data_IF_651236815489
#
_entry.id   IF_651236815489
#
_cell.length_a   1.000
_cell.length_b   1.000
_cell.length_c   1.000
_cell.angle_alpha   90.00
_cell.angle_beta   90.00
_cell.angle_gamma   90.00
#
_symmetry.space_group_name_H-M   'P 1'
#
loop_
_entity.id
_entity.type
_entity.pdbx_description
1 polymer ?
#
# COMPACT_ATOMS: atom_id res chain seq x y z
N UNK A 1 -31.09 7.67 24.66
CA UNK A 1 -29.52 9.02 25.42
C UNK A 1 -28.48 8.41 24.61
N UNK A 2 -28.35 7.03 24.44
CA UNK A 2 -27.11 6.49 24.24
C UNK A 2 -26.39 6.43 22.49
N UNK A 3 -27.16 6.53 22.04
CA UNK A 3 -26.99 6.98 20.40
C UNK A 3 -26.54 8.37 20.19
N UNK A 4 -27.15 9.37 20.96
CA UNK A 4 -26.36 10.91 20.99
C UNK A 4 -24.92 11.08 21.60
N UNK A 5 -24.88 10.55 22.94
CA UNK A 5 -23.38 10.29 23.14
C UNK A 5 -22.48 9.31 22.04
N UNK A 6 -23.34 8.64 21.51
CA UNK A 6 -22.19 7.67 19.99
C UNK A 6 -22.05 8.58 19.35
N UNK A 7 -23.47 9.54 18.76
CA UNK A 7 -22.98 10.27 18.07
C UNK A 7 -22.26 11.50 18.44
N UNK A 8 -22.17 11.96 19.74
CA UNK A 8 -21.65 12.85 20.07
C UNK A 8 -19.44 12.76 20.02
N UNK A 9 -19.10 11.69 19.83
CA UNK A 9 -17.82 11.29 19.56
C UNK A 9 -17.70 11.59 18.11
N UNK A 10 -18.76 11.77 17.30
CA UNK A 10 -18.63 11.68 15.95
C UNK A 10 -18.29 13.33 15.34
N UNK A 11 -17.61 14.25 16.08
CA UNK A 11 -17.45 15.52 15.69
C UNK A 11 -16.74 15.41 14.73
N UNK A 12 -16.97 16.47 13.62
CA UNK A 12 -16.25 16.82 12.35
C UNK A 12 -14.38 16.44 12.74
N UNK A 13 -14.14 16.97 13.87
CA UNK A 13 -13.04 17.13 14.40
C UNK A 13 -12.40 15.55 14.84
N UNK A 14 -13.42 14.76 15.38
CA UNK A 14 -13.29 13.38 15.81
C UNK A 14 -12.56 12.43 14.82
N UNK A 15 -13.68 12.68 13.52
CA UNK A 15 -13.51 12.23 12.21
C UNK A 15 -12.01 12.66 11.54
N UNK A 16 -11.76 13.65 11.69
CA UNK A 16 -10.61 14.25 11.13
C UNK A 16 -9.54 13.67 11.88
N UNK A 17 -9.34 13.89 12.89
CA UNK A 17 -8.19 13.00 13.69
C UNK A 17 -8.37 11.35 13.29
N UNK A 18 -9.48 10.94 13.59
CA UNK A 18 -9.34 9.38 12.95
C UNK A 18 -8.77 9.23 11.70
N UNK A 19 -9.72 9.99 10.16
CA UNK A 19 -8.95 9.96 9.07
C UNK A 19 -7.25 10.15 8.68
N UNK A 20 -6.60 11.22 10.07
CA UNK A 20 -5.36 11.35 9.53
C UNK A 20 -4.68 10.44 10.65
N UNK A 21 -4.86 9.86 11.63
CA UNK A 21 -4.53 8.55 12.27
C UNK A 21 -4.82 7.26 11.32
N UNK A 22 -5.69 7.34 10.81
CA UNK A 22 -5.62 6.40 9.88
C UNK A 22 -4.76 6.15 8.50
N UNK A 23 -4.53 7.66 7.87
CA UNK A 23 -3.29 8.02 6.84
C UNK A 23 -2.45 7.70 7.62
N UNK A 24 -1.89 8.01 8.41
CA UNK A 24 -0.26 7.31 9.29
C UNK A 24 -0.41 5.83 9.07
N UNK A 25 -1.58 4.96 9.27
CA UNK A 25 -1.22 3.64 9.33
C UNK A 25 -1.04 2.99 7.60
N UNK A 26 -1.69 3.84 6.48
CA UNK A 26 -1.70 3.75 5.32
C UNK A 26 -0.50 4.17 4.38
N UNK A 27 0.48 4.81 5.40
CA UNK A 27 1.51 5.65 4.82
C UNK A 27 2.71 4.24 4.46
N UNK A 28 3.17 3.57 5.83
CA UNK A 28 4.00 2.64 5.51
C UNK A 28 3.37 1.29 4.55
N UNK A 29 2.44 1.33 4.30
CA UNK A 29 1.95 0.31 3.54
C UNK A 29 2.21 0.54 1.83
N UNK A 30 2.15 1.93 1.76
CA UNK A 30 2.13 2.40 0.43
C UNK A 30 3.49 2.70 -0.11
N UNK A 31 4.07 2.36 0.99
CA UNK A 31 6.34 2.89 1.01
C UNK A 31 6.59 1.42 0.60
N UNK A 32 5.83 0.52 1.34
CA UNK A 32 6.44 -1.14 1.46
C UNK A 32 6.00 -1.72 0.39
N UNK A 33 4.38 -1.18 -0.31
CA UNK A 33 4.46 -1.89 -1.47
C UNK A 33 5.60 -0.69 -3.09
N UNK A 34 5.78 0.54 -2.44
CA UNK A 34 6.22 0.98 -3.73
C UNK A 34 7.86 0.53 -3.72
N UNK A 35 8.18 0.06 -2.69
CA UNK A 35 9.81 -0.45 -2.40
C UNK A 35 9.50 -1.46 -3.21
N UNK A 36 8.94 -2.40 -2.87
CA UNK A 36 8.79 -3.50 -3.64
C UNK A 36 8.39 -3.96 -5.06
N UNK A 37 8.01 -3.23 -5.67
CA UNK A 37 7.99 -2.85 -7.04
C UNK A 37 9.08 -2.19 -7.64
N UNK A 38 9.57 -0.96 -7.00
CA UNK A 38 10.97 -0.65 -7.53
C UNK A 38 11.74 -0.74 -7.60
N UNK A 39 11.98 -1.78 -5.85
CA UNK A 39 13.51 -2.23 -6.22
C UNK A 39 13.70 -3.50 -5.94
N UNK A 40 12.55 -4.30 -6.21
CA UNK A 40 12.56 -5.62 -6.48
C UNK A 40 11.61 -6.32 -7.90
N UNK A 41 11.05 -4.95 -8.64
CA UNK A 41 10.20 -5.25 -9.50
C UNK A 41 9.28 -6.42 -9.53
N UNK A 42 8.66 -6.62 -8.38
CA UNK A 42 7.47 -7.04 -7.76
C UNK A 42 5.73 -6.43 -8.84
N UNK A 43 5.00 -7.63 -9.66
CA UNK A 43 4.11 -6.81 -9.75
C UNK A 43 3.08 -6.67 -8.65
N UNK A 44 1.75 -5.39 -9.29
CA UNK A 44 1.34 -5.00 -7.90
C UNK A 44 0.56 -6.06 -7.49
N UNK A 45 0.09 -6.93 -8.28
CA UNK A 45 -0.40 -8.17 -8.28
C UNK A 45 -0.79 -9.15 -7.08
N UNK A 46 1.22 -8.98 -6.80
CA UNK A 46 1.81 -9.44 -5.37
C UNK A 46 2.03 -8.48 -4.47
N UNK A 47 3.12 -7.21 -4.67
CA UNK A 47 3.25 -6.24 -3.93
C UNK A 47 1.84 -5.61 -2.96
N UNK A 48 1.04 -5.40 -3.60
CA UNK A 48 0.08 -4.84 -2.81
C UNK A 48 -0.94 -6.09 -1.82
N UNK A 49 -1.13 -7.24 -2.13
CA UNK A 49 -1.91 -7.58 -1.17
C UNK A 49 -0.53 -8.27 0.02
N UNK A 50 0.72 -8.09 -0.23
CA UNK A 50 1.68 -8.49 0.53
C UNK A 50 1.48 -7.59 1.60
N UNK A 51 1.78 -6.11 1.15
CA UNK A 51 2.07 -5.15 1.74
C UNK A 51 0.82 -4.52 2.66
N UNK A 52 -0.35 -5.25 1.77
CA UNK A 52 -1.75 -4.59 2.82
C UNK A 52 -1.77 -5.29 3.50
N UNK A 53 -1.45 -6.72 3.47
CA UNK A 53 -1.85 -7.91 4.87
C UNK A 53 -1.18 -7.27 5.99
N UNK A 54 0.65 -7.43 5.57
CA UNK A 54 1.32 -7.05 6.40
C UNK A 54 1.04 -5.35 7.32
N UNK A 55 0.48 -4.55 6.54
CA UNK A 55 0.11 -3.63 7.38
C UNK A 55 -1.33 -3.73 8.19
N UNK A 56 -2.26 -4.56 7.94
CA UNK A 56 -3.46 -4.36 8.48
C UNK A 56 -2.72 -5.24 9.71
N UNK A 57 -1.78 -6.66 9.58
CA UNK A 57 -1.43 -7.02 10.73
C UNK A 57 -1.37 -6.00 11.84
N UNK A 58 -0.05 -5.34 11.74
CA UNK A 58 0.93 -4.64 12.23
C UNK A 58 0.01 -3.35 12.74
N UNK A 59 -0.91 -2.87 12.20
CA UNK A 59 -2.19 -2.01 12.54
C UNK A 59 -3.14 -2.73 13.71
N UNK A 60 -3.38 -3.82 13.96
CA UNK A 60 -3.95 -4.76 14.63
C UNK A 60 -3.33 -5.20 15.49
N UNK A 61 -1.95 -5.12 15.89
CA UNK A 61 -0.92 -5.13 17.05
C UNK A 61 -1.04 -4.10 18.15
N UNK A 62 -1.07 -4.01 19.06
CA UNK A 62 -1.19 -3.20 20.53
C UNK A 62 -2.43 -2.61 20.46
N UNK A 63 -2.09 -1.39 21.27
CA UNK A 63 -3.43 -0.61 22.06
C UNK A 63 -3.74 0.23 21.32
N UNK A 64 -3.63 0.81 19.76
CA UNK A 64 -3.85 1.75 19.04
C UNK A 64 -4.43 0.91 18.45
N UNK A 65 -5.21 -0.93 18.37
CA UNK A 65 -5.24 -1.14 17.12
C UNK A 65 -7.13 -0.06 16.79
N UNK A 66 -6.79 -0.29 15.36
CA UNK A 66 -8.34 0.30 14.79
C UNK A 66 -8.35 -0.46 13.58
N UNK A 67 -9.33 -1.37 13.83
CA UNK A 67 -9.40 -2.48 12.83
C UNK A 67 -10.59 -1.81 11.46
N UNK A 68 -10.38 -0.67 11.26
CA UNK A 68 -11.22 -0.08 10.57
C UNK A 68 -11.04 -0.11 9.19
N UNK A 69 -12.02 -0.17 8.30
CA UNK A 69 -11.52 -0.09 6.39
C UNK A 69 -10.61 -1.48 6.16
N UNK A 70 -11.88 -2.70 6.32
CA UNK A 70 -10.92 -3.66 6.19
C UNK A 70 -11.64 -4.04 4.30
N UNK A 71 -10.60 -4.70 3.79
CA UNK A 71 -11.19 -4.74 2.47
C UNK A 71 -11.77 -5.96 2.01
N UNK A 72 -12.30 -6.97 3.14
CA UNK A 72 -13.04 -7.89 3.22
C UNK A 72 -14.52 -7.43 3.96
N UNK A 73 -14.90 -6.32 4.70
CA UNK A 73 -15.77 -5.97 4.93
C UNK A 73 -17.91 -6.19 4.20
N UNK A 74 -16.98 -6.08 2.95
CA UNK A 74 -18.42 -6.10 2.50
C UNK A 74 -18.73 -7.78 1.24
N UNK A 75 -17.82 -8.57 2.20
CA UNK A 75 -17.65 -9.62 1.35
C UNK A 75 -18.64 -10.88 2.37
N UNK A 76 -19.14 -10.05 3.44
CA UNK A 76 -19.87 -10.79 4.70
C UNK A 76 -20.61 -11.48 4.18
N UNK A 77 -21.50 -11.66 3.08
CA UNK A 77 -23.11 -12.09 2.84
C UNK A 77 -22.50 -13.06 1.48
N UNK A 78 -21.13 -13.21 1.02
CA UNK A 78 -20.94 -14.11 0.36
C UNK A 78 -20.39 -15.62 1.02
N UNK A 79 -20.96 -16.33 1.64
CA UNK A 79 -20.95 -17.22 2.36
C UNK A 79 -19.21 -18.61 1.72
N UNK A 80 -19.30 -18.40 0.39
CA UNK A 80 -18.89 -19.14 -0.30
C UNK A 80 -16.91 -18.56 0.21
N UNK A 81 -17.19 -17.31 -0.23
CA UNK A 81 -16.05 -16.96 0.66
C UNK A 81 -15.34 -16.78 1.39
N UNK A 82 -16.55 -16.81 2.61
CA UNK A 82 -16.63 -16.67 3.70
C UNK A 82 -15.63 -18.13 4.27
N UNK A 83 -15.80 -19.45 4.07
CA UNK A 83 -15.60 -20.77 3.75
C UNK A 83 -13.90 -20.36 3.87
N UNK A 84 -13.40 -19.91 3.07
CA UNK A 84 -11.46 -19.67 2.80
C UNK A 84 -11.17 -19.32 4.34
N UNK A 85 -11.61 -18.39 5.23
CA UNK A 85 -11.37 -17.93 6.32
C UNK A 85 -10.62 -19.47 6.95
N UNK A 86 -11.32 -20.30 6.74
CA UNK A 86 -10.94 -21.96 7.58
C UNK A 86 -10.14 -22.27 7.28
N UNK A 87 -9.26 -22.07 6.39
CA UNK A 87 -7.72 -21.91 5.43
C UNK A 87 -6.67 -21.37 6.14
N UNK A 88 -7.34 -20.08 5.88
CA UNK A 88 -5.99 -18.63 5.78
C UNK A 88 -6.26 -17.74 6.78
N UNK A 89 -7.21 -17.80 7.35
CA UNK A 89 -7.96 -16.77 8.07
C UNK A 89 -8.61 -15.52 7.68
N UNK A 90 -9.11 -14.80 8.17
CA UNK A 90 -9.76 -13.46 8.00
C UNK A 90 -8.29 -12.63 6.76
N UNK A 91 -7.06 -13.08 7.11
CA UNK A 91 -6.50 -12.38 5.99
C UNK A 91 -5.80 -12.78 4.72
N UNK A 92 -6.32 -13.97 4.55
CA UNK A 92 -6.28 -14.77 3.29
C UNK A 92 -7.32 -14.25 2.84
N UNK A 93 -8.76 -14.16 2.70
CA UNK A 93 -9.25 -12.96 1.95
C UNK A 93 -8.89 -11.67 1.74
N UNK A 94 -8.20 -10.99 2.36
CA UNK A 94 -7.80 -9.64 2.30
C UNK A 94 -6.33 -9.63 1.13
N UNK A 95 -5.74 -10.90 1.33
CA UNK A 95 -4.73 -11.14 0.05
C UNK A 95 -5.41 -11.26 -0.95
N UNK A 96 -6.32 -12.44 -1.18
CA UNK A 96 -7.24 -12.74 -2.55
C UNK A 96 -7.85 -11.19 -3.46
N UNK A 97 -8.64 -10.25 -2.17
CA UNK A 97 -8.54 -9.38 -2.37
C UNK A 97 -7.90 -8.13 -2.98
N UNK A 98 -6.90 -8.32 -2.03
CA UNK A 98 -5.60 -7.56 -2.50
C UNK A 98 -4.96 -7.82 -4.01
N UNK A 99 -4.87 -9.57 -5.02
CA UNK A 99 -4.40 -9.74 -5.87
C UNK A 99 -5.14 -9.07 -6.73
N UNK A 100 -6.42 -9.41 -6.89
CA UNK A 100 -7.30 -9.05 -8.04
C UNK A 100 -7.27 -6.96 -8.21
N UNK A 101 -6.81 -6.43 -7.24
CA UNK A 101 -6.91 -5.02 -7.13
C UNK A 101 -5.74 -4.65 -7.67
N UNK A 102 -4.20 -5.66 -7.23
CA UNK A 102 -3.28 -5.09 -7.92
C UNK A 102 -3.62 -5.83 -9.07
N UNK A 103 -3.79 -6.59 -10.11
CA UNK A 103 -4.13 -6.86 -11.25
C UNK A 103 -4.52 -6.01 -11.84
N UNK A 104 -5.79 -5.50 -11.52
CA UNK A 104 -6.37 -4.06 -12.27
C UNK A 104 -5.44 -3.05 -12.09
N UNK A 105 -4.57 -2.82 -11.44
CA UNK A 105 -3.59 -1.79 -11.44
C UNK A 105 -2.58 -2.20 -12.19
N UNK A 106 -1.93 -3.52 -12.48
CA UNK A 106 -0.95 -3.69 -13.42
C UNK A 106 -1.47 -3.70 -14.73
N UNK A 107 -2.99 -3.98 -15.14
CA UNK A 107 -3.42 -3.83 -16.72
C UNK A 107 -3.47 -2.88 -17.16
N UNK A 108 -4.19 -1.52 -15.46
CA UNK A 108 -4.03 0.05 -15.87
C UNK A 108 -2.85 0.59 -16.70
N UNK A 109 -1.71 0.22 -15.59
CA UNK A 109 -0.60 0.82 -15.82
C UNK A 109 0.00 0.23 -17.23
N UNK A 110 -0.25 -0.73 -17.64
CA UNK A 110 -0.01 -1.39 -18.85
C UNK A 110 -0.21 -0.80 -20.22
N UNK A 111 -1.77 -0.48 -20.14
CA UNK A 111 -2.60 0.24 -20.78
C UNK A 111 -2.37 1.72 -20.49
N UNK A 112 -2.03 2.33 -20.16
CA UNK A 112 -1.66 3.76 -20.34
C UNK A 112 -0.26 3.96 -20.49
N UNK A 113 0.79 2.60 -20.30
CA UNK A 113 1.87 2.83 -20.87
C UNK A 113 2.33 2.74 -22.32
N UNK A 114 0.97 2.11 -23.19
CA UNK A 114 0.52 1.65 -24.58
C UNK A 114 -0.07 2.74 -25.14
N UNK A 115 -0.43 3.72 -24.39
CA UNK A 115 -1.60 4.74 -25.64
C UNK A 115 -0.52 5.86 -25.45
N UNK A 116 0.50 5.98 -24.22
CA UNK A 116 1.56 7.44 -24.76
C UNK A 116 2.61 6.89 -25.31
N UNK A 117 2.99 5.73 -26.04
CA UNK A 117 3.61 4.80 -26.56
C UNK A 117 3.20 5.21 -28.69
N UNK A 118 1.60 5.38 -28.30
CA UNK A 118 0.65 5.58 -29.58
C UNK A 118 0.71 6.86 -29.64
N UNK A 119 0.70 7.84 -28.54
CA UNK A 119 0.36 9.53 -29.20
C UNK A 119 1.94 9.89 -29.06
N UNK A 120 3.03 9.36 -29.05
CA UNK A 120 4.30 9.90 -29.86
C UNK A 120 4.89 8.82 -30.99
N UNK A 121 4.51 8.65 -32.03
CA UNK A 121 4.85 8.46 -33.00
C UNK A 121 6.01 9.10 -33.12
N UNK A 122 7.21 7.79 -32.50
CA UNK A 122 8.62 7.83 -33.06
C UNK A 122 9.06 8.81 -34.22
N UNK A 123 9.25 10.10 -33.80
CA UNK A 123 9.66 11.55 -34.75
C UNK A 123 11.29 11.12 -35.27
N UNK A 124 11.38 10.00 -35.10
CA UNK A 124 13.09 9.31 -35.30
C UNK A 124 12.95 8.28 -35.90
N UNK A 125 11.97 8.32 -37.22
CA UNK A 125 11.75 7.46 -38.25
C UNK A 125 12.47 8.28 -39.39
N UNK A 126 12.63 9.62 -39.34
CA UNK A 126 13.06 11.17 -39.81
C UNK A 126 14.80 10.86 -39.99
N UNK A 127 15.62 10.51 -39.68
CA UNK A 127 16.79 10.41 -39.43
C UNK A 127 17.94 9.69 -40.42
N UNK A 128 17.25 8.48 -41.23
CA UNK A 128 18.03 7.97 -42.29
C UNK A 128 18.34 8.28 -43.27
N UNK A 129 17.69 9.32 -43.68
CA UNK A 129 18.07 9.85 -44.81
C UNK A 129 18.94 11.52 -44.96
N UNK A 130 19.47 11.41 -43.92
CA UNK A 130 20.97 12.08 -44.08
C UNK A 130 21.94 12.11 -43.98
N UNK A 131 22.39 10.76 -44.65
CA UNK A 131 24.28 10.11 -45.15
C UNK A 131 23.42 10.62 -46.11
N UNK A 132 24.25 12.15 -46.30
CA UNK A 132 24.85 12.60 -47.68
C UNK A 132 24.88 13.62 -47.74
N UNK A 133 25.46 14.59 -47.26
CA UNK A 133 26.83 15.71 -47.37
C UNK A 133 27.72 15.71 -46.00
N UNK A 134 28.67 14.74 -45.87
CA UNK A 134 29.65 15.51 -45.42
C UNK A 134 30.62 15.94 -46.53
N UNK A 135 30.90 17.56 -46.36
CA UNK A 135 31.46 18.84 -46.92
C UNK A 135 32.80 17.60 -46.40
N UNK A 136 33.65 17.40 -47.93
CA UNK A 136 35.44 17.42 -47.36
C UNK A 136 35.52 18.47 -46.77
N UNK A 137 36.54 17.93 -45.77
CA UNK A 137 37.44 19.00 -44.41
C UNK A 137 38.56 18.51 -44.86
N UNK A 138 39.05 19.18 -45.96
CA UNK A 138 40.54 19.06 -46.32
C UNK A 138 40.73 20.32 -46.28
N UNK A 139 42.18 20.80 -45.24
CA UNK A 139 42.40 21.95 -44.49
C UNK A 139 43.34 22.16 -43.57
N UNK A 140 44.58 21.45 -43.55
CA UNK A 140 45.77 21.72 -42.93
C UNK A 140 45.94 23.40 -42.78
N UNK A 141 45.78 23.78 -41.63
CA UNK A 141 46.27 25.54 -41.29
C UNK A 141 46.87 25.15 -39.37
N UNK A 142 47.95 25.19 -39.17
CA UNK A 142 49.05 25.78 -39.60
C UNK A 142 48.91 27.20 -38.56
N UNK A 143 49.29 27.51 -37.42
CA UNK A 143 48.94 28.33 -36.01
C UNK A 143 48.54 29.64 -36.70
N UNK A 144 48.05 30.08 -35.57
CA UNK A 144 48.35 31.57 -35.28
C UNK A 144 47.58 31.73 -34.09
N UNK A 145 48.21 33.50 -33.17
CA UNK A 145 48.22 33.35 -32.42
C UNK A 145 46.94 34.44 -32.02
N UNK A 146 46.08 34.45 -31.08
CA UNK A 146 45.48 35.48 -30.08
C UNK A 146 44.25 35.68 -30.85
N UNK A 147 43.16 36.55 -29.74
CA UNK A 147 43.35 37.02 -28.24
C UNK A 147 42.73 36.85 -27.63
N UNK A 148 42.96 37.03 -26.14
CA UNK A 148 42.78 37.04 -24.99
C UNK A 148 41.05 37.73 -25.35
N UNK A 149 39.75 37.03 -24.94
CA UNK A 149 38.86 37.73 -24.60
C UNK A 149 38.41 37.84 -22.90
N UNK A 150 38.74 38.52 -22.85
CA UNK A 150 38.63 38.64 -20.95
C UNK A 150 36.73 38.68 -20.94
N UNK A 151 36.61 37.42 -20.38
CA UNK A 151 35.06 37.29 -19.90
C UNK A 151 34.92 38.28 -18.35
N UNK A 152 34.08 39.10 -17.70
CA UNK A 152 33.51 39.62 -16.89
C UNK A 152 33.21 38.48 -15.97
N UNK A 153 34.08 39.82 -15.19
CA UNK A 153 34.07 38.94 -13.54
C UNK A 153 32.97 39.22 -12.96
N UNK A 154 31.99 38.40 -13.03
CA UNK A 154 30.63 38.62 -11.79
C UNK A 154 31.31 38.24 -10.65
N UNK A 155 31.36 39.54 -9.74
CA UNK A 155 31.57 39.70 -8.33
C UNK A 155 29.73 39.64 -7.96
N UNK A 156 29.27 38.20 -7.54
CA UNK A 156 28.17 38.91 -6.82
C UNK A 156 28.22 38.69 -5.17
N UNK A 157 28.18 40.01 -4.67
CA UNK A 157 28.10 40.62 -3.47
C UNK A 157 27.34 39.67 -3.15
N UNK A 158 27.86 38.57 -2.00
CA UNK A 158 26.57 38.30 -0.99
C UNK A 158 26.13 39.65 0.26
N UNK A 159 24.87 39.67 0.03
CA UNK A 159 24.55 40.53 1.28
C UNK A 159 24.58 40.25 2.60
N UNK A 160 25.02 41.26 3.61
CA UNK A 160 25.68 41.26 5.38
C UNK A 160 24.18 40.39 5.65
N UNK A 161 24.83 39.15 6.17
CA UNK A 161 23.99 38.85 7.30
C UNK A 161 23.95 39.80 8.59
N UNK A 162 22.40 39.99 9.16
CA UNK A 162 22.64 40.27 10.46
C UNK A 162 23.04 39.58 11.56
N UNK A 163 23.77 40.28 12.34
CA UNK A 163 24.04 39.29 13.52
C UNK A 163 23.14 40.00 14.70
N UNK A 164 22.80 38.71 15.34
CA UNK A 164 22.16 38.81 16.50
C UNK A 164 22.55 37.35 16.99
N UNK A 165 23.44 37.13 18.19
CA UNK A 165 23.32 37.17 19.44
C UNK A 165 22.53 35.57 20.05
N UNK A 166 23.60 35.01 20.36
CA UNK A 166 23.23 34.30 21.83
C UNK A 166 23.23 32.65 21.57
N UNK A 167 23.54 31.84 22.80
CA UNK A 167 24.54 30.89 22.72
C UNK A 167 24.00 29.37 22.54
N UNK A 168 25.36 28.45 22.07
CA UNK A 168 25.58 26.90 22.15
C UNK A 168 26.84 26.53 22.81
N UNK A 169 27.38 26.50 23.97
CA UNK A 169 28.03 26.04 24.79
C UNK A 169 29.20 24.95 24.17
N UNK A 170 29.93 24.94 23.92
CA UNK A 170 31.41 24.38 23.70
C UNK A 170 31.51 22.64 23.92
N UNK A 171 32.42 21.92 23.14
CA UNK A 171 32.76 20.64 23.15
C UNK A 171 32.85 20.35 21.99
N UNK A 172 34.41 20.28 21.65
CA UNK A 172 35.42 20.15 22.05
C UNK A 172 36.07 18.80 21.51
N UNK A 173 37.11 18.94 20.66
CA UNK A 173 37.87 17.71 19.50
C UNK A 173 38.59 18.82 18.53
N UNK A 174 39.44 18.82 19.14
CA UNK A 174 40.63 19.51 18.18
C UNK A 174 41.22 17.95 17.69
N UNK A 175 41.21 18.30 15.94
CA UNK A 175 41.52 16.69 15.24
C UNK A 175 42.47 17.40 14.17
N UNK A 176 43.70 18.20 14.25
CA UNK A 176 44.45 18.91 13.36
C UNK A 176 44.69 17.72 11.91
N UNK A 177 44.52 17.72 11.06
CA UNK A 177 45.56 16.63 10.13
C UNK A 177 45.29 17.70 8.91
N UNK A 178 46.44 18.24 8.72
CA UNK A 178 46.64 18.75 7.51
C UNK A 178 47.56 17.90 6.31
N UNK A 179 46.20 17.80 5.35
CA UNK A 179 46.53 16.85 4.24
C UNK A 179 46.67 17.28 2.92
N UNK A 180 47.99 18.17 2.42
CA UNK A 180 48.05 18.21 1.16
C UNK A 180 47.25 17.92 -0.06
N UNK A 181 46.90 19.46 -0.27
CA UNK A 181 46.47 19.86 -1.83
C UNK A 181 47.01 19.55 -3.01
N UNK A 182 46.57 18.14 -3.28
CA UNK A 182 47.36 18.04 -4.79
C UNK A 182 46.40 18.53 -5.82
N UNK A 183 46.75 19.22 -6.73
CA UNK A 183 46.17 20.10 -7.65
C UNK A 183 45.84 19.17 -9.18
N UNK A 184 44.76 18.38 -9.17
CA UNK A 184 44.08 17.67 -9.79
C UNK A 184 43.49 18.76 -10.88
N UNK A 185 43.97 18.46 -12.03
CA UNK A 185 43.61 19.47 -13.28
C UNK A 185 42.22 19.21 -13.54
N UNK A 186 41.14 20.00 -13.23
CA UNK A 186 39.53 19.87 -13.83
C UNK A 186 39.93 19.99 -15.03
N UNK A 187 40.08 19.16 -16.06
CA UNK A 187 39.50 19.13 -17.45
C UNK A 187 38.43 19.21 -17.58
N UNK A 188 37.84 20.29 -18.59
CA UNK A 188 36.47 20.17 -18.36
C UNK A 188 35.72 19.46 -19.15
N UNK A 189 34.74 18.68 -18.11
CA UNK A 189 34.10 17.81 -18.57
C UNK A 189 32.49 18.26 -18.83
N UNK A 190 32.74 18.32 -19.95
CA UNK A 190 31.18 19.40 -20.91
C UNK A 190 30.13 18.20 -20.15
N UNK A 191 28.98 19.29 -19.21
CA UNK A 191 28.27 18.50 -18.50
C UNK A 191 26.87 18.49 -19.68
N UNK A 192 26.84 16.97 -19.77
CA UNK A 192 25.61 16.40 -20.50
C UNK A 192 24.78 15.83 -19.37
N UNK A 193 24.27 16.71 -18.50
CA UNK A 193 23.62 16.01 -17.13
C UNK A 193 22.58 15.90 -17.65
N UNK A 194 22.71 15.12 -19.15
CA UNK A 194 20.97 14.41 -19.18
C UNK A 194 21.04 13.21 -19.12
N UNK A 195 21.84 12.64 -18.57
CA UNK A 195 21.65 11.11 -17.62
C UNK A 195 20.02 11.06 -16.63
N UNK A 196 19.24 11.79 -16.96
CA UNK A 196 17.80 11.00 -16.54
C UNK A 196 17.78 9.40 -17.06
N UNK A 197 18.45 9.15 -15.92
CA UNK A 197 18.57 7.09 -16.17
C UNK A 197 16.78 7.17 -15.99
N UNK A 198 16.32 6.97 -17.13
CA UNK A 198 15.37 6.59 -17.08
C UNK A 198 15.11 5.02 -16.91
N UNK A 199 14.53 5.08 -15.71
CA UNK A 199 14.26 3.36 -14.43
C UNK A 199 13.31 2.55 -16.24
N UNK A 200 14.06 1.83 -16.52
CA UNK A 200 13.71 1.04 -18.06
C UNK A 200 12.64 0.07 -16.73
N UNK A 201 11.35 0.49 -17.06
CA UNK A 201 10.68 -0.76 -16.69
C UNK A 201 10.83 -2.01 -17.19
N UNK A 202 11.41 -3.30 -16.92
CA UNK A 202 11.22 -4.43 -18.32
C UNK A 202 9.33 -4.26 -18.43
N UNK A 203 9.68 -4.12 -19.32
CA UNK A 203 8.63 -3.99 -20.43
C UNK A 203 8.37 -5.39 -21.07
N UNK A 204 8.47 -6.44 -20.40
CA UNK A 204 7.76 -8.10 -20.86
C UNK A 204 6.81 -8.10 -21.10
N UNK A 205 6.57 -9.00 -22.71
CA UNK A 205 5.21 -8.95 -22.71
C UNK A 205 4.47 -10.54 -22.23
N UNK A 206 5.28 -10.66 -21.16
CA UNK A 206 5.03 -11.87 -20.33
C UNK A 206 4.88 -11.28 -18.98
N UNK A 207 4.66 -9.90 -18.49
CA UNK A 207 4.86 -9.68 -17.57
C UNK A 207 3.51 -9.43 -16.72
N UNK A 208 2.28 -10.08 -17.65
CA UNK A 208 1.07 -9.67 -16.72
C UNK A 208 0.31 -11.24 -16.91
N UNK A 209 1.30 -12.01 -17.56
CA UNK A 209 0.63 -13.65 -18.08
C UNK A 209 0.80 -14.01 -16.72
N UNK A 210 1.56 -14.04 -16.11
CA UNK A 210 2.14 -14.61 -14.36
C UNK A 210 1.07 -14.24 -13.31
N UNK A 211 1.05 -12.79 -13.34
CA UNK A 211 0.04 -12.50 -12.30
C UNK A 211 -1.38 -12.60 -12.42
N UNK A 212 -1.82 -12.58 -14.25
CA UNK A 212 -3.30 -12.93 -14.37
C UNK A 212 -3.37 -14.71 -14.26
N UNK A 213 -2.70 -15.35 -14.84
CA UNK A 213 -2.96 -16.66 -14.31
C UNK A 213 -2.89 -17.03 -12.76
N UNK A 214 -2.06 -16.95 -11.72
CA UNK A 214 -2.07 -17.04 -9.91
C UNK A 214 -3.22 -16.05 -9.66
N UNK A 215 -3.53 -15.18 -9.92
CA UNK A 215 -4.62 -14.18 -9.84
C UNK A 215 -6.11 -15.34 -9.44
N UNK A 216 -6.45 -15.52 -11.10
CA UNK A 216 -6.91 -16.59 -12.03
C UNK A 216 -7.08 -18.13 -11.11
N UNK A 217 -5.82 -18.26 -10.82
CA UNK A 217 -6.30 -19.78 -9.78
C UNK A 217 -6.81 -19.78 -8.35
N UNK A 218 -6.54 -18.33 -7.69
CA UNK A 218 -6.74 -17.85 -6.54
C UNK A 218 -8.36 -17.98 -6.76
N UNK A 219 -8.53 -17.08 -7.45
CA UNK A 219 -10.34 -16.83 -7.61
C UNK A 219 -10.99 -18.20 -8.44
N UNK A 220 -10.19 -18.67 -8.93
CA UNK A 220 -10.83 -20.31 -8.99
C UNK A 220 -11.12 -21.52 -7.58
N UNK A 221 -9.79 -21.37 -7.26
CA UNK A 221 -9.79 -22.27 -5.77
C UNK A 221 -10.62 -21.39 -4.71
N UNK A 222 -10.85 -20.38 -4.47
CA UNK A 222 -12.27 -19.69 -3.48
C UNK A 222 -13.37 -20.22 -3.49
N UNK A 223 -14.01 -20.47 -4.45
CA UNK A 223 -15.16 -20.44 -5.11
C UNK A 223 -15.43 -21.99 -4.90
N UNK A 224 -14.03 -22.70 -5.75
CA UNK A 224 -14.01 -24.85 -5.61
C UNK A 224 -14.14 -25.26 -3.83
N UNK A 225 -13.11 -24.03 -3.15
CA UNK A 225 -13.06 -25.11 -1.89
C UNK A 225 -14.41 -24.18 -1.21
N UNK A 226 -14.60 -23.23 -1.30
CA UNK A 226 -16.23 -22.88 -0.68
C UNK A 226 -17.05 -23.56 -0.98
N UNK A 227 -17.69 -24.21 -2.15
CA UNK A 227 -18.71 -25.22 -2.44
C UNK A 227 -18.34 -26.92 -2.15
N UNK A 228 -17.32 -27.09 -2.37
CA UNK A 228 -16.95 -28.02 -1.66
C UNK A 228 -16.93 -28.33 -0.22
N UNK A 229 -16.44 -27.53 0.67
CA UNK A 229 -17.31 -27.06 2.12
C UNK A 229 -18.65 -27.32 2.30
N UNK A 230 -19.81 -26.23 1.63
CA UNK A 230 -20.48 -26.45 1.72
C UNK A 230 -20.88 -27.73 1.08
N UNK A 231 -20.94 -28.23 0.53
CA UNK A 231 -21.50 -30.05 0.44
C UNK A 231 -21.67 -30.62 0.64
N UNK A 232 -20.24 -31.10 1.81
CA UNK A 232 -20.13 -31.69 2.88
C UNK A 232 -20.98 -31.42 4.05
N UNK A 233 -21.51 -30.01 3.74
CA UNK A 233 -22.38 -29.30 5.46
C UNK A 233 -23.61 -30.00 4.52
N UNK A 234 -24.29 -30.07 3.40
CA UNK A 234 -25.06 -30.50 2.86
C UNK A 234 -25.31 -32.12 3.14
N UNK A 235 -24.36 -33.19 3.18
CA UNK A 235 -24.51 -34.42 3.74
C UNK A 235 -24.63 -34.19 5.08
N UNK A 236 -23.85 -33.59 6.08
CA UNK A 236 -24.09 -33.74 7.37
C UNK A 236 -25.18 -32.91 8.21
N UNK A 237 -25.77 -32.18 7.15
CA UNK A 237 -26.95 -31.37 7.57
C UNK A 237 -28.31 -32.56 7.72
N UNK A 238 -27.98 -33.24 8.56
CA UNK A 238 -29.43 -34.20 8.84
C UNK A 238 -30.55 -33.61 9.74
N UNK A 239 -32.05 -33.44 9.04
CA UNK A 239 -32.95 -32.64 9.71
C UNK A 239 -33.16 -33.28 10.90
N UNK A 240 -32.87 -31.83 11.93
CA UNK A 240 -32.21 -31.81 13.47
C UNK A 240 -32.84 -31.11 14.24
N UNK A 241 -33.20 -31.30 15.48
CA UNK A 241 -33.82 -29.73 16.49
C UNK A 241 -33.39 -28.00 16.07
N UNK A 242 -34.09 -27.82 15.54
CA UNK A 242 -33.77 -26.36 15.40
C UNK A 242 -33.00 -25.65 16.05
N UNK A 243 -31.61 -25.35 16.39
CA UNK A 243 -30.75 -24.97 16.96
C UNK A 243 -30.97 -23.49 17.03
N UNK A 244 -31.48 -22.37 18.19
CA UNK A 244 -31.08 -21.02 18.35
C UNK A 244 -29.78 -20.96 18.72
N UNK A 245 -29.00 -20.08 17.96
CA UNK A 245 -27.65 -20.26 18.34
C UNK A 245 -27.76 -18.33 18.90
N UNK A 246 -27.78 -18.07 20.17
CA UNK A 246 -27.96 -16.90 20.80
C UNK A 246 -26.08 -16.51 21.09
N UNK A 247 -25.57 -15.99 19.79
CA UNK A 247 -24.56 -15.10 20.23
C UNK A 247 -24.93 -13.85 20.20
N UNK A 248 -24.24 -12.98 21.32
CA UNK A 248 -24.51 -11.68 21.36
C UNK A 248 -23.46 -10.93 20.56
N UNK A 249 -24.21 -10.12 19.44
CA UNK A 249 -23.02 -9.46 18.72
C UNK A 249 -22.20 -7.82 19.92
N UNK A 250 -21.56 -8.32 20.90
CA UNK A 250 -21.07 -7.35 21.45
C UNK A 250 -19.50 -7.96 21.10
N UNK A 251 -18.56 -6.97 20.88
CA UNK A 251 -17.17 -7.24 20.88
C UNK A 251 -16.55 -7.73 21.90
N UNK A 252 -15.96 -8.91 22.19
CA UNK A 252 -15.69 -9.53 23.52
C UNK A 252 -14.43 -9.07 24.08
N UNK A 253 -14.22 -7.42 24.14
CA UNK A 253 -13.40 -6.53 24.93
C UNK A 253 -13.67 -5.32 25.82
N UNK A 254 -15.28 -6.18 26.25
CA UNK A 254 -15.16 -5.34 27.67
C UNK A 254 -14.82 -5.59 28.46
N UNK A 255 -13.80 -4.96 28.69
CA UNK A 255 -12.54 -5.83 30.17
C UNK A 255 -13.04 -5.36 31.42
N UNK A 256 -13.31 -6.94 32.24
CA UNK A 256 -14.16 -6.92 33.26
C UNK A 256 -13.49 -5.30 34.29
N UNK A 257 -12.44 -4.82 33.54
CA UNK A 257 -11.84 -3.67 34.78
C UNK A 257 -13.10 -2.61 34.84
N UNK A 258 -13.63 -2.89 33.62
CA UNK A 258 -14.16 -1.13 33.81
C UNK A 258 -15.63 -1.64 34.52
N UNK A 259 -16.11 -2.26 35.28
CA UNK A 259 -17.10 -2.34 36.28
C UNK A 259 -18.27 -3.02 35.47
N UNK A 260 -18.17 -4.34 34.43
CA UNK A 260 -19.36 -4.66 33.72
C UNK A 260 -19.65 -5.58 34.55
N UNK A 261 -20.69 -6.04 34.86
CA UNK A 261 -21.46 -7.19 35.94
C UNK A 261 -21.48 -7.87 34.39
N UNK A 262 -21.06 -9.13 34.46
CA UNK A 262 -21.26 -10.43 34.08
C UNK A 262 -22.60 -10.87 33.96
N UNK A 263 -23.14 -10.88 35.71
CA UNK A 263 -24.67 -11.24 35.30
C UNK A 263 -25.83 -10.29 34.87
N UNK A 264 -25.67 -8.95 34.80
CA UNK A 264 -26.64 -8.27 33.54
C UNK A 264 -26.45 -8.51 32.19
N UNK A 265 -25.53 -9.29 31.33
CA UNK A 265 -25.44 -9.87 30.60
C UNK A 265 -26.19 -10.85 30.54
N UNK A 266 -25.48 -11.69 31.62
CA UNK A 266 -25.85 -13.12 31.58
C UNK A 266 -27.79 -13.29 31.46
N UNK A 267 -28.18 -12.54 32.33
CA UNK A 267 -29.59 -11.80 32.33
C UNK A 267 -30.27 -11.23 30.90
N UNK A 268 -29.90 -10.64 30.14
CA UNK A 268 -30.05 -9.99 28.56
C UNK A 268 -29.76 -11.22 27.89
N UNK A 269 -28.79 -12.54 27.79
CA UNK A 269 -28.78 -13.73 26.85
C UNK A 269 -30.21 -14.43 27.35
N UNK A 270 -30.06 -14.67 28.90
CA UNK A 270 -31.27 -15.27 28.76
C UNK A 270 -32.45 -14.61 28.75
N UNK A 271 -32.95 -13.49 28.46
CA UNK A 271 -34.32 -12.84 27.76
C UNK A 271 -34.27 -13.02 26.44
N UNK A 272 -33.34 -12.83 25.65
CA UNK A 272 -33.23 -12.99 24.30
C UNK A 272 -33.50 -14.59 23.75
N UNK A 273 -32.79 -15.32 25.16
CA UNK A 273 -32.88 -16.83 24.78
C UNK A 273 -34.29 -16.80 24.62
N UNK A 274 -35.26 -16.81 25.70
CA UNK A 274 -36.44 -16.52 25.97
C UNK A 274 -37.44 -16.44 25.04
N UNK A 275 -37.34 -15.26 24.76
CA UNK A 275 -37.83 -14.26 23.37
C UNK A 275 -37.98 -15.41 22.34
N UNK A 276 -36.80 -15.88 21.86
CA UNK A 276 -36.56 -16.70 20.90
C UNK A 276 -36.86 -17.75 21.12
N UNK A 277 -37.55 -18.34 22.01
CA UNK A 277 -38.41 -19.95 22.40
C UNK A 277 -39.38 -19.31 22.29
N UNK A 278 -40.71 -18.53 22.12
CA UNK A 278 -41.70 -18.08 21.93
C UNK A 278 -41.71 -17.57 20.40
N UNK A 279 -40.80 -17.65 19.60
CA UNK A 279 -41.16 -16.56 17.90
C UNK A 279 -41.20 -18.32 17.20
N UNK A 280 -42.02 -18.48 16.84
CA UNK A 280 -42.05 -19.60 15.39
C UNK A 280 -41.24 -19.33 14.38
N UNK A 281 -40.22 -20.36 13.98
CA UNK A 281 -40.22 -21.55 14.14
C UNK A 281 -39.49 -21.81 15.77
N UNK A 282 -39.94 -22.29 16.58
CA UNK A 282 -39.79 -22.79 17.93
C UNK A 282 -38.18 -23.61 17.78
N UNK A 283 -37.78 -22.58 18.43
CA UNK A 283 -35.93 -23.65 18.31
C UNK A 283 -36.37 -25.01 19.73
N UNK A 284 -35.76 -26.18 19.55
CA UNK A 284 -36.12 -26.90 19.76
C UNK A 284 -35.17 -27.29 20.93
N UNK A 285 -33.72 -26.59 20.66
CA UNK A 285 -32.98 -26.81 21.90
C UNK A 285 -32.21 -25.26 21.63
N UNK A 286 -31.89 -24.33 22.59
CA UNK A 286 -30.96 -23.05 22.64
C UNK A 286 -29.61 -23.29 23.00
N UNK A 287 -28.96 -22.79 22.45
CA UNK A 287 -27.04 -23.38 23.07
C UNK A 287 -26.63 -22.02 23.34
N UNK A 288 -26.52 -22.11 24.14
CA UNK A 288 -25.37 -20.61 24.56
C UNK A 288 -23.34 -21.08 23.90
N UNK A 289 -23.46 -20.06 23.67
CA UNK A 289 -21.28 -20.32 23.71
C UNK A 289 -21.24 -19.52 24.72
N UNK A 290 -20.42 -20.19 25.62
CA UNK A 290 -19.85 -19.61 26.95
C UNK A 290 -18.37 -19.06 26.61
#
# INVERSE_FOLDING_TARGET
>A
MAAQHFLGFYSWSGLAVMACWQATTLAPVALAMRWLHERWAWPLTFALPVAWVGGEFLRNLGPLALPTGLLKAPCYDQLWMIQVCDLAGVYGLDFALGMINGLLADAALAWLGSTRALACPDRRLDGRNHRGMQPPYNGSVRGESSPKRNFGRWTAELPPHPSSGHPLPLGGGEGRGEGEVRGETVVGESADHSTQGRVRFPRNKHGLAIPALSTLAVWLFIPAYGWFRLSEAEDTMRPGPVLAVVQPDIPYRIGIANGFDPTVYLEEMIAMSQTALAQPPRPERVVRRK
#
